data_IF_073781747364
#
_entry.id   IF_073781747364
#
_cell.length_a   1.000
_cell.length_b   1.000
_cell.length_c   1.000
_cell.angle_alpha   90.00
_cell.angle_beta   90.00
_cell.angle_gamma   90.00
#
_symmetry.space_group_name_H-M   'P 1'
#
loop_
_entity.id
_entity.type
_entity.pdbx_description
1 polymer ?
#
# COMPACT_ATOMS: atom_id res chain seq x y z
N UNK A 1 -7.50 5.23 -26.29
CA UNK A 1 -6.22 4.72 -25.52
C UNK A 1 -6.72 3.55 -25.31
N UNK A 2 -5.56 2.17 -24.57
CA UNK A 2 -5.98 0.97 -24.44
C UNK A 2 -5.40 1.58 -23.17
N UNK A 3 -5.56 1.36 -21.88
CA UNK A 3 -4.94 1.86 -20.47
C UNK A 3 -3.89 0.39 -20.30
N UNK A 4 -2.67 1.10 -19.61
CA UNK A 4 -2.00 -0.31 -19.65
C UNK A 4 -2.62 -1.44 -18.18
N UNK A 5 -2.23 -2.38 -18.72
CA UNK A 5 -3.08 -3.83 -17.89
C UNK A 5 -2.63 -3.62 -16.31
N UNK A 6 -3.38 -3.22 -15.13
CA UNK A 6 -2.45 -2.93 -13.73
C UNK A 6 -1.91 -4.14 -13.14
N UNK A 7 -0.80 -4.25 -12.34
CA UNK A 7 0.20 -4.85 -12.53
C UNK A 7 -0.30 -5.98 -11.40
N UNK A 8 0.25 -7.24 -11.61
CA UNK A 8 -0.64 -8.55 -11.16
C UNK A 8 -1.32 -8.36 -9.52
N UNK A 9 -0.39 -7.88 -8.76
CA UNK A 9 -0.50 -7.02 -7.47
C UNK A 9 -2.28 -6.59 -6.88
N UNK A 10 -2.25 -5.93 -8.24
CA UNK A 10 -3.89 -5.22 -8.38
C UNK A 10 -4.53 -5.99 -9.35
N UNK A 11 -4.29 -6.75 -10.42
CA UNK A 11 -4.88 -7.59 -11.31
C UNK A 11 -5.36 -8.63 -10.72
N UNK A 12 -4.76 -9.43 -9.59
CA UNK A 12 -5.33 -10.74 -8.98
C UNK A 12 -6.24 -10.46 -8.15
N UNK A 13 -6.82 -9.12 -8.12
CA UNK A 13 -8.45 -9.12 -6.71
C UNK A 13 -9.37 -9.42 -7.96
N UNK A 14 -9.42 -9.46 -9.51
CA UNK A 14 -10.82 -9.45 -10.00
C UNK A 14 -11.03 -11.26 -10.22
N UNK A 15 -9.92 -12.07 -10.09
CA UNK A 15 -10.13 -13.24 -10.17
C UNK A 15 -11.05 -14.15 -8.93
N UNK A 16 -11.72 -14.73 -9.02
CA UNK A 16 -12.37 -15.60 -7.90
C UNK A 16 -11.67 -16.77 -7.29
N UNK A 17 -10.25 -16.42 -7.87
CA UNK A 17 -9.10 -17.95 -7.49
C UNK A 17 -9.18 -17.62 -5.82
N UNK A 18 -9.45 -18.40 -5.23
CA UNK A 18 -9.06 -18.09 -4.01
C UNK A 18 -8.04 -19.70 -3.18
N UNK A 19 -7.74 -20.68 -4.27
CA UNK A 19 -6.42 -21.92 -3.59
C UNK A 19 -5.70 -21.26 -4.25
N UNK A 20 -4.35 -21.57 -2.98
CA UNK A 20 -3.26 -20.79 -3.43
C UNK A 20 -2.09 -21.15 -4.71
N UNK A 21 -2.28 -22.55 -4.33
CA UNK A 21 -1.55 -23.69 -6.11
C UNK A 21 -1.88 -23.03 -7.24
N UNK A 22 -3.24 -23.11 -7.01
CA UNK A 22 -4.06 -22.12 -8.85
C UNK A 22 -3.65 -20.53 -8.85
N UNK A 23 -3.85 -20.16 -7.92
CA UNK A 23 -3.67 -18.80 -8.07
C UNK A 23 -1.98 -18.52 -8.24
N UNK A 24 -1.30 -18.96 -7.67
CA UNK A 24 0.43 -18.81 -8.05
C UNK A 24 0.64 -19.46 -9.58
N UNK A 25 0.29 -20.37 -10.24
CA UNK A 25 0.05 -21.16 -11.15
C UNK A 25 -0.57 -19.96 -12.09
N UNK A 26 -1.92 -19.47 -11.85
CA UNK A 26 -2.58 -17.95 -12.72
C UNK A 26 -1.35 -17.11 -13.37
N UNK A 27 -1.58 -16.61 -11.72
CA UNK A 27 -0.14 -15.61 -11.70
C UNK A 27 1.32 -15.87 -12.93
N UNK A 28 1.93 -17.02 -12.63
CA UNK A 28 2.63 -17.18 -13.31
C UNK A 28 2.20 -17.54 -14.76
N UNK A 29 1.32 -17.95 -14.96
CA UNK A 29 1.05 -18.23 -16.50
C UNK A 29 0.53 -16.52 -16.93
N UNK A 30 0.29 -15.38 -16.36
CA UNK A 30 0.18 -14.00 -16.46
C UNK A 30 0.95 -13.44 -16.74
N UNK A 31 2.29 -13.56 -16.30
CA UNK A 31 3.64 -13.09 -15.96
C UNK A 31 4.57 -13.96 -17.34
N UNK A 32 4.30 -15.22 -17.87
CA UNK A 32 4.96 -15.70 -18.44
C UNK A 32 4.23 -14.71 -19.95
N UNK A 33 3.14 -14.49 -19.74
CA UNK A 33 2.55 -13.66 -21.15
C UNK A 33 2.85 -12.60 -21.56
N UNK A 34 3.29 -11.96 -20.26
CA UNK A 34 3.86 -10.60 -20.10
C UNK A 34 3.02 -9.77 -19.53
N UNK A 35 2.40 -10.28 -19.06
CA UNK A 35 1.57 -9.17 -17.51
C UNK A 35 2.52 -8.38 -16.86
N UNK A 36 2.26 -6.89 -16.17
CA UNK A 36 3.37 -6.38 -15.62
C UNK A 36 3.31 -6.70 -14.10
N UNK A 37 4.09 -5.92 -13.50
CA UNK A 37 4.45 -6.85 -11.77
C UNK A 37 4.97 -7.59 -11.93
N UNK A 38 5.15 -9.00 -11.69
CA UNK A 38 6.04 -9.70 -11.26
C UNK A 38 4.81 -10.64 -11.47
N UNK A 39 5.58 -11.76 -10.28
CA UNK A 39 4.33 -12.83 -10.13
C UNK A 39 3.78 -12.58 -8.48
N UNK A 40 3.81 -11.18 -8.13
CA UNK A 40 3.61 -10.72 -6.66
C UNK A 40 1.74 -10.42 -6.72
N UNK A 41 1.40 -11.24 -5.80
CA UNK A 41 0.11 -10.81 -5.56
C UNK A 41 -0.34 -11.50 -3.98
N UNK A 42 -1.51 -9.90 -3.20
CA UNK A 42 -1.89 -10.13 -2.52
C UNK A 42 -2.96 -11.50 -2.20
N UNK A 43 -2.37 -12.27 -0.55
CA UNK A 43 -2.96 -13.21 -0.89
C UNK A 43 -4.11 -13.43 -0.16
N UNK A 44 -5.27 -13.13 -0.89
CA UNK A 44 -7.00 -13.42 -1.56
C UNK A 44 -7.15 -15.19 -0.92
N UNK A 45 -6.59 -15.61 -0.26
CA UNK A 45 -7.20 -17.03 -0.36
C UNK A 45 -7.61 -17.98 1.04
N UNK A 46 -8.57 -18.37 0.62
CA UNK A 46 -9.53 -19.21 1.75
C UNK A 46 -8.96 -19.16 3.36
N UNK A 47 -7.79 -19.92 3.31
CA UNK A 47 -7.09 -19.96 4.83
C UNK A 47 -6.99 -18.67 5.26
N UNK A 48 -6.87 -17.47 4.53
CA UNK A 48 -6.63 -15.97 4.89
C UNK A 48 -7.94 -15.31 5.26
N UNK A 49 -8.99 -16.12 5.26
CA UNK A 49 -9.97 -15.36 5.18
C UNK A 49 -10.75 -15.63 6.43
N UNK A 50 -10.98 -14.26 7.46
CA UNK A 50 -11.38 -13.99 8.98
C UNK A 50 -12.63 -14.25 9.04
N UNK A 51 -12.64 -14.84 10.44
CA UNK A 51 -14.42 -15.41 10.53
C UNK A 51 -15.01 -14.18 11.37
N UNK A 52 -16.10 -14.51 11.67
CA UNK A 52 -17.23 -13.02 12.45
C UNK A 52 -16.52 -12.55 13.81
N UNK A 53 -15.74 -13.40 14.59
CA UNK A 53 -15.56 -13.08 16.15
C UNK A 53 -13.83 -12.41 15.47
N UNK A 54 -13.22 -13.34 14.80
CA UNK A 54 -11.80 -11.74 14.41
C UNK A 54 -12.88 -10.73 13.94
N UNK A 55 -13.41 -10.64 13.02
CA UNK A 55 -14.29 -9.50 12.32
C UNK A 55 -14.57 -8.30 13.83
N UNK A 56 -15.54 -8.91 14.44
CA UNK A 56 -16.00 -8.20 15.90
C UNK A 56 -15.25 -7.52 16.28
N UNK A 57 -14.05 -8.06 16.68
CA UNK A 57 -13.23 -7.57 17.35
C UNK A 57 -12.48 -6.43 16.30
N UNK A 58 -12.18 -6.95 15.57
CA UNK A 58 -11.53 -5.47 14.45
C UNK A 58 -12.34 -4.16 13.85
N UNK A 59 -13.71 -4.26 13.91
CA UNK A 59 -14.54 -3.22 13.45
C UNK A 59 -15.07 -2.93 14.31
N UNK A 60 -16.04 -2.97 15.60
CA UNK A 60 -16.89 -2.61 16.12
C UNK A 60 -16.22 -1.95 17.38
N UNK A 61 -16.54 -0.68 17.53
CA UNK A 61 -15.94 0.27 18.68
C UNK A 61 -14.50 0.96 18.14
N UNK A 62 -14.34 0.37 16.79
CA UNK A 62 -12.60 0.69 16.59
C UNK A 62 -12.75 1.72 14.78
N UNK A 63 -11.68 2.67 14.58
CA UNK A 63 -11.92 3.47 13.51
C UNK A 63 -10.76 2.40 12.46
N UNK A 64 -11.40 2.24 11.25
CA UNK A 64 -10.58 1.29 10.54
C UNK A 64 -10.02 2.64 9.80
N UNK A 65 -9.02 2.50 9.44
CA UNK A 65 -8.06 3.31 8.13
C UNK A 65 -7.76 2.69 6.88
N UNK A 66 -7.74 3.35 5.78
CA UNK A 66 -7.68 2.31 4.31
C UNK A 66 -7.29 3.29 3.19
N UNK A 67 -6.53 2.82 2.23
CA UNK A 67 -6.68 3.14 1.03
C UNK A 67 -7.15 2.72 -0.29
N UNK A 68 -7.01 3.52 -1.25
CA UNK A 68 -7.82 2.75 -2.34
C UNK A 68 -6.64 2.67 -3.14
N UNK A 69 -6.68 1.26 -4.08
CA UNK A 69 -5.66 0.23 -4.24
C UNK A 69 -5.26 0.92 -5.91
N UNK A 70 -6.15 1.99 -6.63
CA UNK A 70 -5.76 2.26 -7.71
C UNK A 70 -5.33 4.08 -7.14
N UNK A 71 -6.16 4.48 -7.01
CA UNK A 71 -5.77 6.06 -6.66
C UNK A 71 -4.63 6.52 -5.50
N UNK A 72 -4.06 5.47 -4.63
CA UNK A 72 -3.80 5.82 -3.54
C UNK A 72 -4.03 6.69 -2.63
N UNK A 73 -5.43 6.87 -2.61
CA UNK A 73 -6.30 7.92 -1.71
C UNK A 73 -7.05 7.25 -0.14
N UNK A 74 -6.73 7.48 0.60
CA UNK A 74 -6.99 7.25 2.07
C UNK A 74 -8.65 7.07 2.28
N UNK A 75 -9.22 6.79 3.42
CA UNK A 75 -10.43 6.69 3.49
C UNK A 75 -10.35 6.03 4.90
N UNK A 76 -11.59 6.60 5.59
CA UNK A 76 -11.67 5.82 6.99
C UNK A 76 -13.20 5.50 7.18
N UNK A 77 -13.14 4.70 7.81
CA UNK A 77 -14.78 3.91 8.53
C UNK A 77 -14.42 3.75 9.96
N UNK A 78 -15.49 4.85 10.74
CA UNK A 78 -15.35 4.88 12.05
C UNK A 78 -16.72 3.95 12.81
N UNK A 79 -16.54 3.12 13.51
CA UNK A 79 -18.05 2.30 13.46
C UNK A 79 -18.11 2.35 15.33
N UNK A 80 -19.28 2.23 15.54
CA UNK A 80 -19.42 2.40 17.31
C UNK A 80 -20.14 0.87 17.44
N UNK A 81 -19.74 0.63 18.59
CA UNK A 81 -20.02 -0.79 19.03
C UNK A 81 -21.93 -1.73 18.69
N UNK A 82 -22.99 -0.51 18.37
CA UNK A 82 -23.35 -1.03 17.65
C UNK A 82 -23.65 -0.93 16.27
N UNK A 83 -22.85 -0.68 15.66
CA UNK A 83 -22.65 -0.77 14.29
C UNK A 83 -22.99 0.35 13.53
N UNK A 84 -23.28 1.50 14.27
CA UNK A 84 -23.58 2.60 13.13
C UNK A 84 -21.94 3.21 12.90
N UNK A 85 -22.06 3.83 11.24
CA UNK A 85 -20.95 4.03 11.15
C UNK A 85 -20.66 5.04 9.97
N UNK A 86 -19.58 5.60 10.07
CA UNK A 86 -19.00 6.69 9.51
C UNK A 86 -17.99 6.35 8.22
N UNK A 87 -18.51 7.46 6.98
CA UNK A 87 -17.42 7.00 6.12
C UNK A 87 -16.85 8.35 5.90
N UNK A 88 -15.23 8.38 5.73
CA UNK A 88 -14.73 9.52 4.94
C UNK A 88 -13.37 9.26 4.47
N UNK A 89 -13.45 10.24 3.07
CA UNK A 89 -12.38 10.01 2.06
C UNK A 89 -12.90 9.42 0.84
N UNK A 90 -11.67 9.13 0.21
CA UNK A 90 -11.88 8.44 -0.76
C UNK A 90 -13.10 7.14 -1.04
N UNK A 91 -14.29 7.27 -2.25
CA UNK A 91 -15.11 6.36 -2.48
C UNK A 91 -14.81 5.60 -2.84
N UNK A 92 -15.55 4.47 -2.17
CA UNK A 92 -15.37 3.25 -2.46
C UNK A 92 -15.76 2.69 -3.51
N UNK A 93 -16.95 3.53 -3.93
CA UNK A 93 -17.60 2.94 -5.52
C UNK A 93 -17.35 3.81 -6.69
N UNK A 94 -16.46 4.09 -6.81
CA UNK A 94 -15.97 4.69 -7.81
C UNK A 94 -14.22 4.79 -8.25
N UNK A 95 -13.90 3.96 -9.09
CA UNK A 95 -13.02 3.27 -9.56
C UNK A 95 -11.84 4.72 -9.91
N UNK A 96 -12.20 5.56 -10.46
CA UNK A 96 -11.98 7.12 -10.64
C UNK A 96 -12.68 8.10 -10.43
N UNK A 97 -12.14 7.81 -8.70
CA UNK A 97 -12.51 9.06 -7.85
C UNK A 97 -11.62 10.21 -8.33
N UNK A 98 -12.36 11.77 -8.36
CA UNK A 98 -11.78 12.81 -8.36
C UNK A 98 -10.83 13.09 -7.34
N UNK A 99 -9.52 13.50 -6.90
CA UNK A 99 -9.16 14.00 -5.93
C UNK A 99 -9.55 14.69 -4.86
N UNK A 100 -10.00 13.87 -3.86
CA UNK A 100 -10.01 14.56 -2.04
C UNK A 100 -10.88 15.77 -2.20
N UNK A 101 -11.99 15.35 -2.41
CA UNK A 101 -13.15 16.10 -2.38
C UNK A 101 -13.24 15.59 -0.38
N UNK A 102 -14.28 16.38 0.13
CA UNK A 102 -14.49 16.10 1.18
C UNK A 102 -15.70 14.70 0.78
N UNK A 103 -15.21 14.29 0.69
CA UNK A 103 -16.66 13.20 0.93
C UNK A 103 -16.98 12.33 2.36
N UNK A 104 -18.19 12.14 2.93
CA UNK A 104 -18.52 11.76 4.39
C UNK A 104 -19.67 11.36 4.12
N UNK A 105 -20.10 10.43 4.60
CA UNK A 105 -21.24 9.27 4.38
C UNK A 105 -21.57 8.54 5.91
N UNK A 106 -22.95 8.25 5.97
CA UNK A 106 -23.43 7.53 7.37
C UNK A 106 -23.97 5.91 6.91
N UNK A 107 -23.54 5.29 7.57
CA UNK A 107 -24.08 3.91 7.18
C UNK A 107 -24.62 3.39 8.49
N UNK A 108 -24.72 1.66 8.33
CA UNK A 108 -24.43 1.09 9.38
C UNK A 108 -23.67 -0.40 8.81
N UNK A 109 -23.36 -1.30 10.15
CA UNK A 109 -22.32 -2.16 10.03
C UNK A 109 -23.09 -3.47 10.76
N UNK A 110 -23.08 -4.57 9.89
CA UNK A 110 -23.83 -5.81 10.68
C UNK A 110 -22.73 -6.77 10.39
N UNK A 111 -22.82 -8.06 11.09
CA UNK A 111 -22.16 -9.42 10.47
C UNK A 111 -22.86 -10.41 11.12
N UNK A 112 -22.77 -11.32 9.65
CA UNK A 112 -24.14 -12.19 9.19
C UNK A 112 -23.42 -13.27 8.53
N UNK A 113 -22.69 -14.54 9.02
CA UNK A 113 -22.17 -15.33 7.93
C UNK A 113 -20.76 -15.32 7.83
N UNK A 114 -19.81 -14.74 8.82
CA UNK A 114 -18.66 -14.18 8.65
C UNK A 114 -18.06 -13.28 7.71
N UNK A 115 -19.25 -12.48 7.23
CA UNK A 115 -19.28 -11.30 5.92
C UNK A 115 -20.06 -10.05 7.34
N UNK A 116 -19.08 -9.05 6.37
CA UNK A 116 -19.49 -7.95 6.57
C UNK A 116 -20.23 -6.92 6.07
N UNK A 117 -22.12 -6.78 6.56
CA UNK A 117 -22.77 -6.27 6.00
C UNK A 117 -22.68 -4.95 6.08
N UNK A 118 -22.97 -4.32 4.96
CA UNK A 118 -22.75 -2.60 4.93
C UNK A 118 -23.48 -1.84 4.37
N UNK A 119 -24.71 -0.63 4.89
CA UNK A 119 -25.60 0.23 4.04
C UNK A 119 -25.37 1.86 4.27
N UNK A 120 -24.99 2.15 3.50
CA UNK A 120 -24.73 3.41 3.45
C UNK A 120 -25.93 4.15 2.89
N UNK A 121 -25.95 5.48 3.23
CA UNK A 121 -26.58 6.55 2.87
C UNK A 121 -26.49 6.98 1.26
N UNK A 122 -25.04 7.40 1.05
CA UNK A 122 -25.14 7.90 -0.48
C UNK A 122 -24.31 6.67 -1.35
N UNK A 123 -23.33 6.28 -0.35
CA UNK A 123 -22.26 5.17 -1.22
C UNK A 123 -22.96 3.65 -1.95
N UNK A 124 -22.85 3.43 -2.83
CA UNK A 124 -23.00 1.83 -3.46
C UNK A 124 -24.98 2.34 -3.57
N UNK A 125 -25.17 3.71 -3.86
CA UNK A 125 -26.69 4.10 -4.08
C UNK A 125 -27.38 3.69 -2.95
N UNK A 126 -26.82 3.72 -2.00
CA UNK A 126 -27.67 3.12 -0.70
C UNK A 126 -28.09 1.87 -0.22
N UNK A 127 -27.69 1.11 -1.45
CA UNK A 127 -28.65 -0.71 -1.50
C UNK A 127 -26.69 -1.08 -0.54
N UNK A 128 -27.48 -2.44 0.11
CA UNK A 128 -26.88 -3.15 1.22
C UNK A 128 -26.46 -4.10 0.42
N UNK A 129 -25.10 -4.40 0.48
CA UNK A 129 -23.81 -5.68 0.04
C UNK A 129 -22.51 -5.68 1.10
N UNK A 130 -22.23 -6.66 1.37
CA UNK A 130 -21.59 -7.40 1.88
C UNK A 130 -20.09 -7.51 1.88
N UNK A 131 -18.85 -7.70 2.44
CA UNK A 131 -17.54 -8.17 2.09
C UNK A 131 -17.37 -9.41 2.99
N UNK A 132 -16.69 -9.79 2.18
CA UNK A 132 -15.53 -10.91 3.06
C UNK A 132 -14.01 -10.12 3.01
N UNK A 133 -13.35 -10.02 4.77
CA UNK A 133 -12.34 -9.47 4.52
C UNK A 133 -11.42 -10.73 4.76
N UNK A 134 -10.32 -10.56 4.08
CA UNK A 134 -9.02 -11.46 4.45
C UNK A 134 -7.36 -10.85 5.07
N UNK A 135 -7.08 -11.90 6.17
CA UNK A 135 -5.79 -11.26 6.53
C UNK A 135 -4.96 -11.47 5.75
N UNK A 136 -4.11 -10.13 5.31
CA UNK A 136 -3.14 -10.26 4.72
C UNK A 136 -1.66 -10.49 5.56
N UNK A 137 -1.39 -12.06 4.85
CA UNK A 137 -0.06 -12.24 5.86
C UNK A 137 1.85 -11.56 5.70
N UNK A 138 1.43 -11.45 4.60
CA UNK A 138 2.47 -10.32 4.18
C UNK A 138 2.35 -8.76 4.57
N UNK A 139 1.13 -8.71 5.42
CA UNK A 139 1.37 -7.11 5.93
C UNK A 139 1.02 -6.86 7.77
N UNK A 140 0.48 -8.01 8.02
CA UNK A 140 0.45 -8.73 9.00
C UNK A 140 1.78 -8.46 9.70
N UNK A 141 1.50 -7.96 10.97
CA UNK A 141 2.88 -7.75 12.41
C UNK A 141 3.62 -9.09 12.98
N UNK A 142 3.08 -10.31 12.35
CA UNK A 142 3.69 -11.27 11.86
C UNK A 142 4.98 -11.18 10.82
N UNK A 143 5.95 -10.02 10.59
CA UNK A 143 6.79 -10.24 9.39
C UNK A 143 7.65 -11.54 10.29
N UNK A 144 7.73 -12.29 9.37
CA UNK A 144 8.74 -13.43 9.44
C UNK A 144 10.37 -13.06 9.89
N UNK A 145 10.74 -12.04 9.51
CA UNK A 145 11.62 -11.46 9.68
C UNK A 145 12.00 -11.17 11.09
N UNK A 146 12.78 -11.41 11.81
CA UNK A 146 13.29 -10.72 12.77
C UNK A 146 13.64 -9.29 12.71
N UNK A 147 13.07 -8.49 14.05
CA UNK A 147 13.26 -6.82 14.56
C UNK A 147 15.21 -7.39 14.44
N UNK A 148 15.71 -6.19 13.96
CA UNK A 148 17.10 -5.92 14.46
C UNK A 148 17.17 -4.82 14.88
N UNK A 149 16.47 -3.85 14.38
CA UNK A 149 16.41 -2.25 15.24
C UNK A 149 15.28 -2.23 15.28
N UNK A 150 14.91 -1.12 16.48
CA UNK A 150 13.37 0.02 16.17
C UNK A 150 14.12 1.06 17.26
N UNK A 151 13.28 2.25 16.78
CA UNK A 151 13.26 3.73 16.93
C UNK A 151 11.80 4.06 17.70
N UNK A 152 11.59 5.48 17.52
CA UNK A 152 10.22 6.41 17.89
C UNK A 152 9.32 6.32 16.55
N UNK A 153 10.14 6.24 15.68
CA UNK A 153 9.43 6.21 14.36
C UNK A 153 9.76 4.98 13.40
N UNK A 154 11.03 4.09 13.16
CA UNK A 154 11.18 3.15 12.46
C UNK A 154 11.24 1.76 13.12
N UNK A 155 10.31 0.45 12.49
CA UNK A 155 11.16 -0.88 13.01
C UNK A 155 11.55 -1.43 11.56
N UNK A 156 13.25 -2.08 12.09
CA UNK A 156 13.70 -2.37 10.86
C UNK A 156 13.97 -4.21 11.06
N UNK A 157 14.02 -4.86 9.64
CA UNK A 157 14.00 -6.01 9.74
C UNK A 157 14.98 -6.64 9.17
N UNK A 158 15.37 -7.78 9.54
CA UNK A 158 16.43 -8.20 8.80
C UNK A 158 16.55 -8.55 7.62
N UNK A 159 15.66 -8.73 6.92
CA UNK A 159 15.10 -8.68 5.48
C UNK A 159 15.29 -7.79 4.45
N UNK A 160 15.16 -6.21 5.44
CA UNK A 160 15.56 -5.12 5.03
C UNK A 160 14.45 -4.07 4.51
N UNK A 161 13.28 -4.44 5.38
CA UNK A 161 11.98 -3.65 5.60
C UNK A 161 12.08 -2.69 6.39
N UNK A 162 11.63 -1.21 6.60
CA UNK A 162 11.76 -0.30 7.39
C UNK A 162 10.24 -0.18 7.25
N UNK A 163 9.79 0.07 8.38
CA UNK A 163 8.39 -0.05 8.70
C UNK A 163 8.49 1.24 9.32
N UNK A 164 7.89 2.37 8.79
CA UNK A 164 7.60 4.27 9.40
C UNK A 164 6.05 3.83 10.02
N UNK A 165 5.96 3.84 11.42
CA UNK A 165 5.28 4.41 12.31
C UNK A 165 4.60 4.95 12.28
N UNK A 166 4.77 6.23 11.87
CA UNK A 166 4.07 7.36 11.63
C UNK A 166 3.26 7.63 10.24
N UNK A 167 3.35 6.93 8.59
CA UNK A 167 3.13 6.83 7.97
C UNK A 167 2.82 5.30 7.36
N UNK A 168 2.73 4.69 8.16
CA UNK A 168 2.61 3.64 8.11
C UNK A 168 2.50 2.62 6.96
N UNK A 169 3.99 2.61 6.72
CA UNK A 169 4.42 2.27 4.75
C UNK A 169 5.43 1.83 4.83
N UNK A 170 5.35 0.32 4.46
CA UNK A 170 6.65 -0.43 4.62
C UNK A 170 7.77 0.49 3.39
N UNK A 171 8.87 0.64 3.65
CA UNK A 171 10.12 1.15 3.16
C UNK A 171 11.14 0.04 2.48
N UNK A 172 12.01 0.24 1.53
CA UNK A 172 13.16 -0.83 1.15
C UNK A 172 14.04 0.57 0.45
N UNK A 173 15.13 0.52 0.81
CA UNK A 173 16.33 1.21 0.91
C UNK A 173 16.90 0.45 -0.54
N UNK A 174 17.68 0.78 -1.52
CA UNK A 174 18.02 -0.12 -3.01
C UNK A 174 19.19 0.16 -2.26
N UNK A 175 20.20 -0.13 -3.36
CA UNK A 175 21.89 -0.75 -3.41
C UNK A 175 22.47 0.85 -2.38
N UNK A 176 23.05 1.26 -2.11
CA UNK A 176 23.99 2.69 -1.67
C UNK A 176 25.00 2.72 -3.16
N UNK A 177 24.60 3.06 -3.80
CA UNK A 177 25.37 3.09 -5.27
C UNK A 177 24.28 4.46 -6.15
N UNK A 178 24.95 5.24 -6.99
CA UNK A 178 24.33 5.79 -8.15
C UNK A 178 23.25 5.27 -8.66
N UNK A 179 22.33 5.76 -8.88
CA UNK A 179 21.40 4.83 -9.84
C UNK A 179 20.85 5.83 -10.92
N UNK A 180 21.02 5.01 -12.31
CA UNK A 180 19.79 6.13 -12.79
C UNK A 180 18.16 5.63 -12.52
N UNK A 181 17.46 6.29 -13.51
CA UNK A 181 16.00 5.90 -13.37
C UNK A 181 15.82 4.98 -14.19
N UNK A 182 16.20 4.24 -14.75
CA UNK A 182 16.61 3.27 -15.67
C UNK A 182 16.93 1.93 -14.52
N UNK A 183 17.62 2.00 -13.99
CA UNK A 183 18.61 1.36 -12.96
C UNK A 183 17.45 0.63 -11.57
N UNK A 184 16.75 2.11 -11.13
CA UNK A 184 15.84 2.06 -10.03
C UNK A 184 15.07 1.69 -10.80
N UNK A 185 13.83 1.69 -11.65
CA UNK A 185 12.71 1.15 -12.51
C UNK A 185 13.32 0.00 -12.66
N UNK A 186 14.62 -0.90 -13.19
CA UNK A 186 14.50 -2.05 -13.09
C UNK A 186 14.34 -2.94 -11.58
N UNK A 187 15.11 -2.26 -11.01
CA UNK A 187 15.27 -2.96 -8.90
C UNK A 187 13.67 -3.11 -9.06
N UNK A 188 13.28 -2.12 -9.28
CA UNK A 188 11.36 -1.87 -8.23
C UNK A 188 11.08 -2.77 -8.60
N UNK A 189 11.04 -3.39 -10.18
CA UNK A 189 10.05 -4.39 -11.29
C UNK A 189 10.53 -5.96 -10.31
N UNK A 190 11.94 -6.00 -10.38
CA UNK A 190 12.07 -7.13 -9.52
C UNK A 190 12.22 -7.76 -8.37
N UNK A 191 11.70 -6.48 -7.10
CA UNK A 191 11.52 -6.63 -5.96
C UNK A 191 10.57 -7.74 -5.73
N UNK A 192 11.13 -8.81 -5.25
CA UNK A 192 9.96 -9.30 -5.16
C UNK A 192 9.96 -9.68 -2.77
N UNK A 193 10.73 -8.82 -2.32
CA UNK A 193 10.81 -9.17 -0.56
C UNK A 193 9.36 -9.07 -0.20
N UNK A 194 9.36 -10.09 0.62
CA UNK A 194 8.41 -10.24 1.65
C UNK A 194 6.61 -9.95 0.99
N UNK A 195 6.85 -11.01 -0.65
CA UNK A 195 5.77 -10.95 -1.45
C UNK A 195 5.90 -9.76 -2.31
N UNK A 196 6.48 -9.05 -2.44
CA UNK A 196 6.42 -8.27 -2.97
C UNK A 196 5.61 -6.72 -3.50
N UNK A 197 4.88 -6.09 -4.17
CA UNK A 197 3.96 -5.27 -3.98
C UNK A 197 4.49 -3.81 -4.46
N UNK A 198 5.81 -3.91 -4.10
CA UNK A 198 6.71 -2.33 -4.42
C UNK A 198 6.77 -1.56 -5.58
N UNK A 199 6.27 -0.57 -4.85
CA UNK A 199 6.67 1.37 -5.76
C UNK A 199 7.71 1.63 -5.73
N UNK A 200 7.61 2.77 -6.49
CA UNK A 200 8.18 4.20 -6.55
C UNK A 200 7.16 4.84 -5.65
N UNK A 201 8.17 5.84 -4.86
CA UNK A 201 7.23 6.58 -3.53
C UNK A 201 7.03 8.03 -4.24
N UNK A 202 6.16 8.52 -4.24
CA UNK A 202 5.75 9.68 -4.34
C UNK A 202 5.58 11.03 -3.51
N UNK A 203 5.83 12.40 -4.42
CA UNK A 203 6.31 13.05 -3.57
C UNK A 203 5.92 14.01 -2.03
N UNK A 204 4.91 13.55 -1.63
CA UNK A 204 4.27 13.45 -0.18
C UNK A 204 4.82 12.32 1.00
N UNK A 205 5.59 11.15 0.49
CA UNK A 205 6.38 10.07 0.98
C UNK A 205 7.47 10.81 1.12
N UNK A 206 8.17 10.78 0.33
CA UNK A 206 9.64 11.15 0.33
C UNK A 206 10.22 12.10 0.94
N UNK A 207 8.85 13.28 0.69
CA UNK A 207 9.16 14.02 1.88
C UNK A 207 9.19 13.93 3.44
N UNK A 208 8.50 12.91 3.39
CA UNK A 208 8.55 12.50 5.34
C UNK A 208 9.57 12.04 5.59
N UNK A 209 10.30 11.27 4.98
CA UNK A 209 11.46 11.05 5.38
C UNK A 209 12.68 12.11 5.95
N UNK A 210 12.70 13.07 5.37
CA UNK A 210 13.34 14.25 5.87
C UNK A 210 13.35 14.33 7.50
N UNK A 211 14.30 14.25 7.83
CA UNK A 211 14.51 15.01 9.61
C UNK A 211 15.74 15.79 9.44
N UNK A 212 15.89 17.13 9.50
CA UNK A 212 17.07 17.65 10.25
C UNK A 212 18.00 17.21 11.15
N UNK A 213 19.56 17.14 10.65
CA UNK A 213 20.39 16.59 11.56
C UNK A 213 19.80 15.13 12.06
N UNK A 214 19.29 14.33 11.76
CA UNK A 214 19.03 12.60 11.49
C UNK A 214 19.93 12.07 11.04
N UNK A 215 20.77 12.06 10.08
CA UNK A 215 22.11 11.46 9.35
C UNK A 215 22.68 12.70 8.55
N UNK A 216 23.41 12.05 7.84
CA UNK A 216 24.19 13.03 6.83
C UNK A 216 23.82 13.74 5.95
N UNK A 217 22.60 13.18 5.86
CA UNK A 217 21.69 13.46 4.48
C UNK A 217 20.56 13.55 5.05
N UNK A 218 20.23 14.17 6.17
CA UNK A 218 18.58 14.44 6.63
C UNK A 218 17.65 13.15 6.38
N UNK A 219 18.49 12.20 6.55
CA UNK A 219 17.48 10.86 6.20
C UNK A 219 18.19 10.21 7.66
N UNK A 220 16.94 9.51 8.09
CA UNK A 220 17.35 8.37 9.47
C UNK A 220 18.52 7.20 9.03
N UNK A 221 19.29 7.28 9.50
CA UNK A 221 20.58 6.02 9.36
C UNK A 221 20.21 4.82 9.10
N UNK A 222 19.02 5.04 9.18
CA UNK A 222 18.46 3.08 9.03
C UNK A 222 18.44 2.43 7.65
N UNK A 223 18.14 3.74 6.76
CA UNK A 223 18.36 3.67 5.53
C UNK A 223 19.46 3.48 4.64
N UNK A 224 20.43 3.13 5.79
CA UNK A 224 21.69 3.00 4.92
C UNK A 224 21.82 3.75 3.77
N UNK A 225 21.90 4.91 3.84
CA UNK A 225 22.07 5.56 2.39
C UNK A 225 23.14 6.42 2.54
N UNK A 226 24.05 6.67 1.74
CA UNK A 226 24.59 8.03 1.50
C UNK A 226 24.26 9.28 0.28
N UNK A 227 23.47 8.65 -0.63
CA UNK A 227 23.04 9.71 -1.73
C UNK A 227 21.98 10.73 -1.10
N UNK A 228 22.08 11.75 -1.85
CA UNK A 228 21.60 12.70 -1.26
C UNK A 228 20.16 13.33 -1.75
N UNK A 229 19.88 11.96 -3.01
CA UNK A 229 18.49 12.24 -3.66
C UNK A 229 18.15 10.57 -4.12
N UNK A 230 16.93 11.37 -3.84
CA UNK A 230 16.16 9.90 -4.16
C UNK A 230 15.08 9.95 -4.98
N UNK A 231 14.68 9.06 -6.16
CA UNK A 231 14.04 8.88 -7.10
C UNK A 231 12.33 8.56 -6.59
N UNK A 232 11.47 9.10 -7.01
CA UNK A 232 9.99 9.51 -6.86
C UNK A 232 9.27 9.28 -8.38
N UNK A 233 8.25 9.15 -7.96
CA UNK A 233 7.04 9.13 -9.38
C UNK A 233 5.63 9.72 -8.89
N UNK A 234 5.45 10.66 -9.88
CA UNK A 234 4.43 11.54 -9.62
C UNK A 234 3.54 12.01 -11.28
N UNK A 235 2.02 11.48 -11.63
CA UNK A 235 1.88 12.16 -12.34
C UNK A 235 2.27 11.04 -13.71
N UNK A 236 2.61 10.00 -13.71
CA UNK A 236 3.63 9.19 -14.82
C UNK A 236 5.02 9.58 -15.02
N UNK A 237 5.11 11.27 -14.23
CA UNK A 237 6.72 11.14 -14.67
C UNK A 237 7.91 10.53 -13.36
N UNK A 238 8.87 10.61 -13.43
CA UNK A 238 10.37 10.52 -12.76
C UNK A 238 11.01 11.76 -12.33
N UNK A 239 10.88 11.73 -11.06
CA UNK A 239 11.49 12.65 -10.79
C UNK A 239 12.49 12.47 -9.60
N UNK A 240 13.52 13.33 -8.79
CA UNK A 240 14.33 13.01 -7.83
C UNK A 240 13.78 14.23 -6.47
N UNK A 241 13.97 14.05 -5.78
CA UNK A 241 13.85 14.66 -4.27
C UNK A 241 15.61 14.45 -3.61
N UNK A 242 15.77 16.54 -3.20
CA UNK A 242 17.43 16.40 -2.75
C UNK A 242 16.96 16.91 -1.17
N UNK A 243 17.18 15.86 -0.49
CA UNK A 243 17.57 15.57 1.13
C UNK A 243 18.23 17.27 1.18
N UNK A 244 18.90 18.44 0.99
CA UNK A 244 19.66 19.30 1.56
C UNK A 244 19.00 20.26 2.34
N UNK A 245 17.96 20.64 2.26
CA UNK A 245 17.27 21.44 3.33
C UNK A 245 15.80 21.18 3.70
N UNK A 246 14.88 21.80 4.73
CA UNK A 246 13.83 21.49 4.21
C UNK A 246 12.53 21.74 3.83
N UNK A 247 12.93 22.46 2.51
CA UNK A 247 12.69 22.68 1.44
C UNK A 247 12.35 21.75 -0.19
N UNK A 248 13.75 20.84 -0.45
CA UNK A 248 13.53 20.08 -1.06
C UNK A 248 14.06 20.74 -2.23
N UNK A 249 15.11 20.78 -3.08
CA UNK A 249 15.22 21.15 -4.65
C UNK A 249 14.62 19.84 -5.58
N UNK A 250 13.22 19.97 -5.90
CA UNK A 250 12.89 19.21 -7.24
C UNK A 250 13.85 19.35 -8.40
N UNK A 251 14.43 18.31 -9.09
CA UNK A 251 14.94 18.81 -10.19
C UNK A 251 14.59 17.83 -11.19
N UNK A 252 14.25 18.40 -13.14
CA UNK A 252 13.76 17.40 -13.73
C UNK A 252 15.37 17.63 -13.99
N UNK A 253 15.17 16.27 -14.41
CA UNK A 253 16.47 15.45 -15.03
C UNK A 253 16.35 15.80 -16.58
N UNK A 254 16.57 16.85 -17.29
CA UNK A 254 16.59 16.51 -18.71
C UNK A 254 18.02 15.52 -19.21
N UNK A 255 18.83 15.40 -18.68
CA UNK A 255 19.75 14.21 -18.70
C UNK A 255 19.70 13.52 -17.20
N UNK A 256 20.15 12.44 -17.39
CA UNK A 256 19.67 11.54 -15.92
C UNK A 256 21.14 11.88 -14.68
N UNK A 257 20.38 11.62 -13.73
CA UNK A 257 21.17 12.19 -12.28
C UNK A 257 21.84 10.88 -11.87
N UNK A 258 22.80 10.42 -12.54
CA UNK A 258 23.68 9.47 -11.97
C UNK A 258 23.91 9.98 -10.58
N UNK A 259 24.71 10.99 -10.36
CA UNK A 259 25.50 11.37 -9.24
C UNK A 259 24.35 11.63 -8.13
N UNK A 260 25.01 10.81 -7.00
CA UNK A 260 24.23 10.94 -5.47
C UNK A 260 22.57 10.57 -5.76
N UNK A 261 22.11 9.94 -6.47
CA UNK A 261 20.87 8.97 -6.75
C UNK A 261 20.58 7.78 -6.20
N UNK A 262 19.75 7.78 -5.37
CA UNK A 262 19.14 6.31 -4.78
C UNK A 262 17.50 5.85 -5.29
N UNK A 263 17.92 4.32 -5.26
CA UNK A 263 16.07 4.26 -5.26
C UNK A 263 15.70 3.28 -3.93
N UNK A 264 14.79 4.22 -3.86
CA UNK A 264 13.69 3.76 -2.07
C UNK A 264 12.58 2.82 -3.09
N UNK A 265 12.21 1.85 -2.46
CA UNK A 265 11.45 1.38 -2.57
C UNK A 265 9.96 1.67 -1.45
N UNK A 266 8.70 1.49 -1.74
CA UNK A 266 7.46 1.88 -0.55
C UNK A 266 6.39 0.63 -1.59
N UNK A 267 5.41 0.25 -0.03
CA UNK A 267 4.66 -0.14 -0.29
C UNK A 267 3.57 0.33 1.18
N UNK A 268 2.87 0.65 1.14
CA UNK A 268 1.84 0.40 2.09
C UNK A 268 1.62 -0.97 2.76
N UNK A 269 1.60 -0.83 4.52
CA UNK A 269 1.47 -2.31 5.29
C UNK A 269 0.17 -2.39 5.34
N UNK A 270 -0.62 -3.33 4.35
CA UNK A 270 -1.89 -3.46 4.89
C UNK A 270 -1.96 -4.75 5.53
N UNK A 271 -2.73 -4.57 6.78
CA UNK A 271 -3.09 -6.09 7.97
C UNK A 271 -3.83 -6.57 7.25
N UNK A 272 -4.90 -5.94 6.92
CA UNK A 272 -6.77 -6.61 6.17
C UNK A 272 -6.81 -6.15 4.66
N UNK A 273 -7.23 -6.98 3.95
CA UNK A 273 -7.77 -6.84 2.82
C UNK A 273 -9.40 -7.33 2.66
N UNK A 274 -10.10 -5.83 2.06
CA UNK A 274 -11.65 -6.18 2.36
C UNK A 274 -12.03 -6.36 0.72
N UNK A 275 -13.04 -7.17 0.57
CA UNK A 275 -13.19 -7.37 -0.93
C UNK A 275 -15.21 -7.91 -0.82
N UNK A 276 -15.65 -7.00 -1.65
CA UNK A 276 -16.93 -7.17 -2.02
C UNK A 276 -17.11 -7.96 -2.62
N UNK A 277 -18.32 -8.91 -3.07
CA UNK A 277 -18.93 -9.36 -3.77
C UNK A 277 -19.66 -8.89 -5.55
N UNK A 278 -18.83 -8.28 -5.79
CA UNK A 278 -18.69 -6.97 -6.72
C UNK A 278 -17.46 -6.70 -7.43
N UNK A 279 -16.35 -7.22 -6.40
CA UNK A 279 -15.14 -6.40 -6.92
C UNK A 279 -14.39 -5.05 -6.63
N UNK A 280 -14.99 -4.67 -5.44
CA UNK A 280 -14.68 -3.53 -4.95
C UNK A 280 -13.84 -4.05 -3.78
N UNK A 281 -12.54 -3.14 -3.56
CA UNK A 281 -11.83 -3.63 -3.06
C UNK A 281 -10.83 -1.96 -1.68
N UNK A 282 -10.82 -2.39 -0.44
CA UNK A 282 -10.49 -1.46 0.61
C UNK A 282 -9.43 -2.17 0.80
N UNK A 283 -7.84 -1.64 1.21
CA UNK A 283 -7.13 -2.59 2.24
C UNK A 283 -6.99 -1.43 3.25
N UNK A 284 -6.99 -2.24 4.63
CA UNK A 284 -7.01 -1.56 5.78
C UNK A 284 -5.87 -1.76 6.78
N UNK A 285 -5.60 -0.62 7.68
CA UNK A 285 -5.18 -0.82 8.92
C UNK A 285 -6.07 -0.79 10.11
N UNK A 286 -5.96 -0.89 11.35
CA UNK A 286 -6.39 -0.33 12.40
C UNK A 286 -5.50 0.81 13.06
N UNK A 287 -6.16 1.78 13.75
CA UNK A 287 -5.62 2.63 14.89
C UNK A 287 -5.20 2.09 16.11
#
# INVERSE_FOLDING_TARGET
>A
MKAAPLPASIGMYWFPIRNAEVADRWVNGLVKAGWPGGSSYYKILEENKMSGEELNDLIFGHTITGVHPVTNQQWWIQTSLNGESTHRGARLDILFSKPMEAFSDKGKIRLENDMLWSKWEQLFDGYEFHQTIFRNPEGSLNNKAKIIADDERYVFYENGIIYDKKTKLDWIAGPDSDTSWHEARSWIRKLSVDGGGWRFPIREEVKTLYKEGAGTNNINPVFKTTGWWVWFTEKGRSYVWQFRDNYGREWWPGSEPSRDSRVFAVRPRYEYIMITDGGWFGFSQLD
#
